data_IF_253297801314
#
_entry.id   IF_253297801314
#
_cell.length_a   1.000
_cell.length_b   1.000
_cell.length_c   1.000
_cell.angle_alpha   90.00
_cell.angle_beta   90.00
_cell.angle_gamma   90.00
#
_symmetry.space_group_name_H-M   'P 1'
#
loop_
_entity.id
_entity.type
_entity.pdbx_description
1 polymer ?
#
# COMPACT_ATOMS: atom_id res chain seq x y z
N UNK A 1 68.60 4.65 -10.55
CA UNK A 1 67.80 5.57 -9.93
C UNK A 1 66.51 5.94 -10.59
N UNK A 2 65.64 4.97 -10.95
CA UNK A 2 64.42 4.93 -11.59
C UNK A 2 63.43 5.56 -10.49
N UNK A 3 62.92 6.28 -10.77
CA UNK A 3 61.64 6.95 -9.63
C UNK A 3 60.45 6.27 -10.77
N UNK A 4 59.72 5.04 -9.74
CA UNK A 4 58.62 4.20 -10.26
C UNK A 4 57.48 5.25 -10.32
N UNK A 5 56.82 5.46 -11.28
CA UNK A 5 55.70 6.76 -10.83
C UNK A 5 54.85 5.63 -11.21
N UNK A 6 54.36 5.17 -9.92
CA UNK A 6 53.08 3.78 -10.08
C UNK A 6 52.18 4.12 -9.52
N UNK A 7 51.20 4.35 -10.04
CA UNK A 7 49.68 3.92 -9.91
C UNK A 7 48.78 4.90 -8.92
N UNK A 8 48.27 6.19 -9.40
CA UNK A 8 47.39 6.92 -8.97
C UNK A 8 46.04 6.89 -10.31
N UNK A 9 45.73 5.66 -10.25
CA UNK A 9 44.79 5.33 -11.13
C UNK A 9 44.06 4.03 -10.66
N UNK A 10 42.89 3.70 -10.79
CA UNK A 10 41.69 4.18 -11.19
C UNK A 10 40.71 2.88 -10.47
N UNK A 11 39.54 3.49 -9.98
CA UNK A 11 38.11 2.52 -10.11
C UNK A 11 38.12 1.78 -11.42
N UNK A 12 38.30 0.42 -11.72
CA UNK A 12 38.14 -0.32 -12.47
C UNK A 12 36.24 -0.86 -12.92
N UNK A 13 36.35 -0.30 -13.46
CA UNK A 13 34.38 -0.18 -14.05
C UNK A 13 34.61 -0.80 -15.43
N UNK A 14 34.03 -2.22 -15.44
CA UNK A 14 32.98 -3.32 -16.32
C UNK A 14 31.36 -3.09 -16.00
N UNK A 15 31.15 -3.38 -17.07
CA UNK A 15 29.12 -3.52 -16.99
C UNK A 15 28.66 -4.26 -16.12
N UNK A 16 29.29 -5.52 -15.47
CA UNK A 16 29.28 -6.17 -14.35
C UNK A 16 30.21 -5.83 -12.95
N UNK A 17 30.90 -5.55 -12.92
CA UNK A 17 31.50 -5.09 -11.66
C UNK A 17 32.05 -3.86 -11.89
N UNK A 18 32.57 -3.39 -10.11
CA UNK A 18 32.98 -1.88 -9.62
C UNK A 18 34.00 -2.30 -8.81
N UNK A 19 35.16 -2.06 -9.53
CA UNK A 19 36.83 -2.06 -8.15
C UNK A 19 36.93 -0.63 -7.49
N UNK A 20 36.89 -0.52 -6.02
CA UNK A 20 37.26 0.84 -5.87
C UNK A 20 38.08 0.80 -4.58
N UNK A 21 38.49 1.79 -3.99
CA UNK A 21 39.15 1.46 -2.56
C UNK A 21 38.52 2.49 -1.45
N UNK A 22 39.38 1.79 -0.60
CA UNK A 22 38.39 2.16 0.65
C UNK A 22 38.84 3.34 1.28
N UNK A 23 39.62 4.50 1.00
CA UNK A 23 40.27 5.99 1.18
C UNK A 23 39.70 6.97 1.23
N UNK A 24 38.79 7.08 -0.15
CA UNK A 24 37.94 7.55 -0.61
C UNK A 24 36.52 7.95 -0.52
N UNK A 25 35.86 9.15 -1.07
CA UNK A 25 34.63 9.47 -0.69
C UNK A 25 33.78 8.00 -1.60
N UNK A 26 33.69 7.03 -0.84
CA UNK A 26 32.98 5.70 -1.60
C UNK A 26 31.71 6.01 -2.02
N UNK A 27 31.04 6.51 -0.84
CA UNK A 27 29.34 6.74 -1.43
C UNK A 27 28.92 7.67 -2.84
N UNK A 28 29.52 9.11 -2.48
CA UNK A 28 29.70 9.87 -4.24
C UNK A 28 30.34 9.05 -5.53
N UNK A 29 30.74 8.27 -5.24
CA UNK A 29 31.82 7.48 -6.42
C UNK A 29 30.81 6.20 -6.75
N UNK A 30 30.41 5.46 -5.85
CA UNK A 30 29.59 4.37 -6.13
C UNK A 30 28.62 5.01 -6.33
N UNK A 31 27.47 5.71 -5.84
CA UNK A 31 26.51 6.44 -6.03
C UNK A 31 26.37 6.65 -7.82
N UNK A 32 27.00 7.51 -7.80
CA UNK A 32 27.64 8.51 -9.67
C UNK A 32 27.49 6.93 -10.33
N UNK A 33 28.34 5.90 -9.94
CA UNK A 33 28.44 4.76 -11.33
C UNK A 33 26.93 3.69 -11.14
N UNK A 34 26.50 3.66 -9.93
CA UNK A 34 25.35 2.88 -9.89
C UNK A 34 24.24 4.39 -10.87
N UNK A 35 24.29 5.52 -10.67
CA UNK A 35 23.28 6.25 -11.34
C UNK A 35 23.93 6.58 -12.81
N UNK A 36 24.66 6.32 -13.15
CA UNK A 36 25.32 6.14 -15.11
C UNK A 36 24.63 4.64 -15.39
N UNK A 37 25.06 3.95 -14.53
CA UNK A 37 24.54 2.46 -15.58
C UNK A 37 23.22 1.91 -15.38
N UNK A 38 22.26 2.21 -13.97
CA UNK A 38 21.36 1.81 -14.29
C UNK A 38 20.05 2.78 -13.71
N UNK A 39 20.42 4.36 -12.86
CA UNK A 39 19.37 4.81 -13.37
C UNK A 39 19.38 6.33 -12.14
N UNK A 40 19.26 7.39 -12.91
CA UNK A 40 20.01 8.88 -12.09
C UNK A 40 19.04 8.87 -10.99
N UNK A 41 17.69 8.30 -10.19
CA UNK A 41 17.29 7.54 -9.64
C UNK A 41 17.22 7.03 -8.31
N UNK A 42 18.29 6.48 -8.51
CA UNK A 42 18.77 5.35 -7.72
C UNK A 42 20.06 6.27 -6.83
N UNK A 43 20.06 6.26 -5.35
CA UNK A 43 21.16 6.80 -4.37
C UNK A 43 21.30 5.27 -3.23
N UNK A 44 22.88 5.97 -2.94
CA UNK A 44 22.91 5.08 -1.45
C UNK A 44 22.34 5.64 -0.59
N UNK A 45 21.43 4.35 0.25
CA UNK A 45 20.91 5.02 0.96
C UNK A 45 21.75 4.42 2.77
N UNK A 46 22.57 3.58 2.50
CA UNK A 46 23.51 3.53 3.94
C UNK A 46 24.74 2.47 3.29
N UNK A 47 25.66 2.74 3.90
CA UNK A 47 26.85 1.85 3.92
C UNK A 47 27.25 1.01 5.27
N UNK A 48 27.60 -0.44 5.50
CA UNK A 48 27.86 -0.67 6.39
C UNK A 48 28.37 -1.94 6.68
N UNK A 49 29.74 -1.85 7.33
CA UNK A 49 30.61 -2.91 7.33
C UNK A 49 30.33 -4.19 8.07
N UNK A 50 30.66 -5.46 7.22
CA UNK A 50 29.85 -6.43 7.92
C UNK A 50 31.51 -7.07 7.99
N UNK A 51 31.76 -7.89 9.11
CA UNK A 51 33.36 -8.07 9.01
C UNK A 51 34.40 -7.98 7.98
N UNK A 52 34.81 -8.76 6.83
CA UNK A 52 35.83 -7.92 5.92
C UNK A 52 35.28 -7.31 4.81
N UNK A 53 33.67 -7.46 4.56
CA UNK A 53 32.91 -7.27 3.38
C UNK A 53 32.33 -5.60 3.68
N UNK A 54 31.87 -5.12 3.03
CA UNK A 54 30.89 -3.76 2.58
C UNK A 54 29.58 -4.02 2.25
N UNK A 55 28.64 -3.89 2.91
CA UNK A 55 26.96 -3.41 2.59
C UNK A 55 27.08 -2.84 2.53
N UNK A 56 26.19 -2.45 0.97
CA UNK A 56 25.90 -1.25 0.48
C UNK A 56 24.04 -0.88 0.16
N UNK A 57 23.15 -0.81 0.72
CA UNK A 57 22.06 -0.73 0.64
C UNK A 57 21.53 0.64 -0.64
N UNK A 58 21.34 0.34 -1.81
CA UNK A 58 20.33 1.27 -2.50
C UNK A 58 19.04 1.80 -2.22
N UNK A 59 18.64 3.37 -2.40
CA UNK A 59 17.08 3.92 -2.73
C UNK A 59 17.27 3.57 -3.91
N UNK A 60 15.47 4.07 -3.86
CA UNK A 60 15.55 4.72 -5.55
C UNK A 60 14.27 5.60 -4.88
N UNK A 61 14.64 7.12 -5.54
CA UNK A 61 13.39 8.58 -5.48
C UNK A 61 13.31 8.73 -6.50
N UNK A 62 11.88 8.88 -6.58
CA UNK A 62 11.08 9.58 -8.11
C UNK A 62 10.57 10.58 -8.02
N UNK A 63 10.67 11.74 -9.10
CA UNK A 63 9.67 12.85 -8.96
C UNK A 63 8.42 12.88 -9.20
N UNK A 64 7.39 13.18 -8.01
CA UNK A 64 5.69 13.70 -8.73
C UNK A 64 5.54 14.79 -8.32
N UNK A 65 4.92 15.44 -9.49
CA UNK A 65 3.97 16.54 -9.49
C UNK A 65 2.98 16.56 -8.26
N UNK A 66 2.90 17.02 -7.57
CA UNK A 66 1.83 17.39 -6.58
C UNK A 66 1.13 18.69 -6.48
N UNK A 67 1.28 19.66 -7.55
CA UNK A 67 1.03 21.23 -7.67
C UNK A 67 -0.57 21.29 -7.62
N UNK A 68 -1.09 22.13 -6.74
CA UNK A 68 -2.26 22.26 -6.78
C UNK A 68 -2.40 23.00 -7.84
N UNK A 69 -4.12 22.48 -8.22
CA UNK A 69 -4.41 22.43 -9.71
C UNK A 69 -5.47 24.49 -9.98
N UNK A 70 -5.68 24.56 -8.55
CA UNK A 70 -6.60 25.78 -8.42
C UNK A 70 -4.95 27.06 -8.23
N UNK A 71 -4.06 27.04 -7.12
CA UNK A 71 -3.20 27.95 -6.96
C UNK A 71 -1.49 28.23 -8.41
N UNK A 72 -1.21 27.03 -8.71
CA UNK A 72 -0.62 26.44 -9.83
C UNK A 72 0.69 26.64 -9.52
N UNK A 73 1.04 25.93 -8.42
CA UNK A 73 2.05 26.20 -7.82
C UNK A 73 3.66 25.76 -8.23
N UNK A 74 3.18 24.85 -9.07
CA UNK A 74 4.33 23.91 -9.83
C UNK A 74 4.97 23.05 -8.71
N UNK A 75 4.37 22.52 -7.94
CA UNK A 75 5.44 21.40 -7.22
C UNK A 75 5.59 20.39 -7.07
N UNK A 76 7.35 20.14 -7.03
CA UNK A 76 7.34 18.88 -7.72
C UNK A 76 7.92 18.36 -6.28
N UNK A 77 7.37 16.89 -5.72
CA UNK A 77 8.24 15.87 -4.51
C UNK A 77 9.00 15.14 -5.05
N UNK A 78 10.33 14.98 -4.61
CA UNK A 78 11.02 13.44 -4.72
C UNK A 78 10.39 12.60 -3.70
N UNK A 79 10.09 11.07 -4.01
CA UNK A 79 9.28 10.21 -3.84
C UNK A 79 10.13 9.21 -3.27
N UNK A 80 10.71 9.08 -2.02
CA UNK A 80 11.45 8.08 -1.76
C UNK A 80 10.73 6.51 -1.70
N UNK A 81 11.20 5.74 -2.31
CA UNK A 81 10.86 4.14 -1.97
C UNK A 81 10.92 3.44 -1.16
N UNK A 82 12.09 4.11 -0.02
CA UNK A 82 13.25 3.56 0.27
C UNK A 82 14.20 2.34 -0.12
N UNK A 83 14.40 1.43 0.52
CA UNK A 83 15.74 0.55 0.32
C UNK A 83 15.26 -0.56 -0.92
N UNK A 84 15.73 -0.79 -2.17
CA UNK A 84 15.70 -1.59 -2.87
C UNK A 84 16.46 -2.99 -3.68
N UNK A 85 17.54 -2.78 -3.12
CA UNK A 85 18.82 -3.76 -3.19
C UNK A 85 19.81 -3.59 -1.78
N UNK A 86 20.63 -4.53 -1.88
CA UNK A 86 21.57 -4.23 -1.76
C UNK A 86 22.82 -5.12 -2.03
N UNK A 87 23.84 -4.66 -2.20
CA UNK A 87 25.28 -4.94 -3.12
C UNK A 87 25.83 -4.98 -1.86
N UNK A 88 26.68 -6.46 -2.51
CA UNK A 88 27.91 -6.85 -1.62
C UNK A 88 29.52 -6.83 -1.87
N UNK A 89 29.97 -5.99 -1.56
CA UNK A 89 31.07 -5.85 -1.51
C UNK A 89 32.61 -6.47 -1.11
N UNK A 90 33.19 -7.35 -1.50
CA UNK A 90 33.77 -8.11 -0.96
C UNK A 90 35.34 -7.88 -1.08
N UNK A 91 36.53 -7.89 -0.55
CA UNK A 91 38.04 -7.76 -0.35
C UNK A 91 38.59 -8.21 -1.68
N UNK A 92 39.09 -7.52 -2.24
CA UNK A 92 39.96 -7.76 -3.19
C UNK A 92 41.02 -7.29 -3.56
N UNK A 93 42.41 -8.05 -2.68
CA UNK A 93 43.68 -7.55 -2.20
C UNK A 93 43.74 -6.37 -0.91
N UNK A 94 44.73 -5.88 -0.39
CA UNK A 94 44.79 -5.28 0.59
C UNK A 94 44.27 -3.65 1.12
N UNK A 95 43.72 -3.36 -0.27
CA UNK A 95 42.86 -1.88 0.25
C UNK A 95 41.63 -1.97 -0.80
N UNK A 96 41.29 -2.66 -1.65
CA UNK A 96 39.96 -2.70 -2.55
C UNK A 96 39.02 -3.65 -2.41
N UNK A 97 38.34 -2.75 -3.09
CA UNK A 97 36.62 -3.73 -2.41
C UNK A 97 35.99 -4.15 -4.10
N UNK A 98 35.25 -5.28 -4.45
CA UNK A 98 34.70 -5.56 -5.34
C UNK A 98 33.57 -5.97 -5.59
N UNK A 99 32.43 -5.09 -6.22
CA UNK A 99 30.92 -5.60 -6.35
C UNK A 99 30.74 -5.90 -7.44
N UNK A 100 29.91 -7.45 -7.57
CA UNK A 100 29.29 -7.65 -8.49
C UNK A 100 28.14 -6.96 -9.10
N UNK A 101 27.44 -6.06 -10.07
CA UNK A 101 26.43 -5.35 -10.20
C UNK A 101 25.26 -6.24 -10.74
N UNK A 102 23.80 -6.20 -9.91
CA UNK A 102 23.27 -6.71 -10.34
C UNK A 102 22.44 -6.61 -11.96
N UNK A 103 21.76 -7.34 -12.39
CA UNK A 103 21.20 -7.21 -13.67
C UNK A 103 20.40 -6.11 -13.50
N UNK A 104 20.06 -4.95 -14.44
CA UNK A 104 19.12 -4.31 -14.69
C UNK A 104 17.53 -4.26 -14.39
N UNK A 105 17.53 -5.67 -15.04
CA UNK A 105 16.43 -6.51 -14.50
C UNK A 105 15.62 -6.57 -13.12
N UNK A 106 16.77 -6.93 -12.54
CA UNK A 106 17.07 -7.59 -11.02
C UNK A 106 16.30 -6.30 -10.07
N UNK A 107 17.08 -5.20 -10.47
CA UNK A 107 16.70 -3.46 -10.42
C UNK A 107 15.50 -3.14 -10.27
N UNK A 108 14.65 -3.61 -11.58
CA UNK A 108 13.74 -3.07 -11.73
C UNK A 108 12.71 -4.02 -11.12
N UNK A 109 12.46 -5.46 -10.92
CA UNK A 109 12.08 -6.06 -10.54
C UNK A 109 11.97 -5.60 -8.91
N UNK A 110 13.02 -5.31 -8.24
CA UNK A 110 13.04 -4.96 -6.48
C UNK A 110 12.16 -3.92 -6.07
N UNK A 111 12.54 -3.03 -7.35
CA UNK A 111 11.93 -1.54 -7.25
C UNK A 111 10.63 -1.56 -7.40
N UNK A 112 9.62 -2.61 -8.34
CA UNK A 112 8.66 -3.18 -8.34
C UNK A 112 7.66 -3.84 -7.26
N UNK A 113 8.05 -4.84 -6.79
CA UNK A 113 7.85 -5.59 -5.42
C UNK A 113 7.75 -4.78 -4.32
N UNK A 114 8.63 -3.79 -4.04
CA UNK A 114 8.56 -2.58 -3.18
C UNK A 114 7.65 -1.22 -3.18
N UNK A 115 7.31 -1.58 -4.70
CA UNK A 115 6.11 -0.64 -4.93
C UNK A 115 4.97 -0.75 -4.24
N UNK A 116 4.65 -2.36 -4.86
CA UNK A 116 3.38 -3.38 -4.52
C UNK A 116 3.00 -3.08 -3.55
N UNK A 117 4.17 -3.38 -2.69
CA UNK A 117 4.23 -3.29 -1.29
C UNK A 117 3.38 -2.30 -0.61
N UNK A 118 4.35 -0.80 -0.61
CA UNK A 118 4.17 0.36 -0.40
C UNK A 118 2.92 1.05 -0.89
N UNK A 119 2.23 0.36 -2.19
CA UNK A 119 0.76 0.81 -2.48
C UNK A 119 -0.49 -0.51 -1.76
N UNK A 120 0.26 -1.61 -1.26
CA UNK A 120 -0.65 -2.42 -0.82
C UNK A 120 -0.71 -1.98 0.67
N UNK A 121 0.19 -1.43 1.26
CA UNK A 121 -0.20 -0.54 3.13
C UNK A 121 -1.03 0.19 2.97
N UNK A 122 -1.12 1.26 1.48
CA UNK A 122 -1.58 2.43 1.71
C UNK A 122 -3.30 1.73 1.13
N UNK A 123 -3.44 1.21 0.61
CA UNK A 123 -4.69 0.36 0.12
C UNK A 123 -5.88 -0.25 1.47
N UNK A 124 -4.62 -0.79 2.05
CA UNK A 124 -5.22 -1.21 3.50
C UNK A 124 -5.47 -0.07 4.77
N UNK A 125 -4.50 0.97 4.65
CA UNK A 125 -4.76 2.31 5.60
C UNK A 125 -5.66 2.82 5.17
N UNK A 126 -6.32 2.86 3.85
CA UNK A 126 -7.47 3.50 3.34
C UNK A 126 -8.61 3.00 2.93
N UNK A 127 -8.44 1.52 3.11
CA UNK A 127 -9.47 0.90 3.24
C UNK A 127 -9.89 1.26 4.76
N UNK A 128 -9.44 0.72 5.68
CA UNK A 128 -9.44 0.95 7.38
C UNK A 128 -10.05 1.80 7.63
N UNK A 129 -9.54 2.91 7.20
CA UNK A 129 -10.04 4.85 7.27
C UNK A 129 -11.30 5.25 6.53
N UNK A 130 -11.83 4.20 5.37
CA UNK A 130 -12.91 4.74 4.64
C UNK A 130 -14.30 3.98 4.74
N UNK A 131 -14.13 2.65 5.19
CA UNK A 131 -14.72 1.72 5.01
C UNK A 131 -16.26 1.98 5.57
N UNK A 132 -15.94 2.58 6.37
CA UNK A 132 -17.73 2.78 7.76
C UNK A 132 -18.09 3.94 6.46
N UNK A 133 -17.98 5.01 5.56
CA UNK A 133 -18.30 6.05 4.78
C UNK A 133 -18.39 5.52 3.32
N UNK A 134 -17.82 4.35 2.91
CA UNK A 134 -18.37 3.68 1.71
C UNK A 134 -19.19 2.55 1.94
N UNK A 135 -19.59 2.00 3.09
CA UNK A 135 -19.98 1.43 3.13
C UNK A 135 -21.93 1.09 2.45
N UNK A 136 -22.44 2.47 2.99
CA UNK A 136 -23.82 2.42 2.78
C UNK A 136 -23.86 3.30 0.84
N UNK A 137 -22.92 2.88 0.40
CA UNK A 137 -22.29 2.56 -1.26
C UNK A 137 -23.01 1.24 -1.86
N UNK A 138 -24.21 0.74 -2.47
CA UNK A 138 -25.15 -0.18 -2.83
C UNK A 138 -23.73 -1.39 -3.58
N UNK A 139 -22.80 -0.93 -3.99
CA UNK A 139 -21.85 -1.58 -4.67
C UNK A 139 -21.20 -2.37 -4.17
N UNK A 140 -20.78 -1.76 -2.81
CA UNK A 140 -20.12 -1.76 -1.51
C UNK A 140 -20.86 -2.86 0.07
N UNK A 141 -21.80 -2.67 -0.29
CA UNK A 141 -23.16 -3.57 0.49
C UNK A 141 -23.55 -4.40 -0.15
N UNK A 142 -23.88 -5.24 -1.12
CA UNK A 142 -23.92 -5.82 -2.13
C UNK A 142 -22.92 -6.73 -2.15
N UNK A 143 -21.85 -6.68 -2.17
CA UNK A 143 -20.42 -7.69 -1.77
C UNK A 143 -20.12 -7.72 -0.61
N UNK A 144 -20.69 -7.50 0.08
CA UNK A 144 -20.98 -7.76 1.43
C UNK A 144 -21.67 -8.01 1.83
N UNK A 145 -23.24 -8.76 1.41
CA UNK A 145 -24.27 -9.42 1.49
C UNK A 145 -24.34 -10.35 2.82
N UNK A 146 -23.34 -11.66 2.17
CA UNK A 146 -23.37 -12.37 2.75
C UNK A 146 -22.59 -11.86 4.10
N UNK A 147 -21.06 -11.61 4.43
CA UNK A 147 -20.85 -11.09 5.45
C UNK A 147 -21.80 -10.79 6.53
N UNK A 148 -22.91 -9.98 6.14
CA UNK A 148 -24.00 -9.21 7.11
C UNK A 148 -25.11 -10.13 7.42
N UNK A 149 -25.43 -11.31 6.32
CA UNK A 149 -26.12 -11.81 6.57
C UNK A 149 -25.83 -13.03 7.86
N UNK A 150 -24.65 -13.76 7.67
CA UNK A 150 -23.90 -14.47 8.65
C UNK A 150 -23.92 -13.63 9.70
N UNK A 151 -23.41 -12.14 9.89
CA UNK A 151 -23.32 -11.60 11.47
C UNK A 151 -24.46 -11.36 11.95
N UNK A 152 -25.83 -11.51 11.12
CA UNK A 152 -27.14 -11.18 11.75
C UNK A 152 -27.37 -12.51 12.18
N UNK A 153 -27.18 -13.53 11.67
CA UNK A 153 -27.97 -14.99 11.90
C UNK A 153 -27.02 -15.22 12.74
N UNK A 154 -26.01 -15.17 13.09
CA UNK A 154 -25.04 -15.21 13.87
C UNK A 154 -25.19 -14.39 15.76
N UNK A 155 -25.98 -13.17 15.46
CA UNK A 155 -26.54 -12.03 16.27
C UNK A 155 -27.58 -13.03 17.27
N UNK A 156 -28.85 -13.32 15.88
CA UNK A 156 -30.13 -13.92 16.07
C UNK A 156 -30.91 -14.74 16.30
N UNK A 157 -30.11 -16.13 15.73
CA UNK A 157 -30.82 -17.21 15.29
C UNK A 157 -29.56 -18.50 15.92
N UNK A 158 -28.38 -17.71 16.65
CA UNK A 158 -27.54 -18.80 16.73
C UNK A 158 -27.90 -19.47 18.10
N UNK A 159 -27.76 -20.98 18.17
CA UNK A 159 -26.76 -21.68 17.35
C UNK A 159 -28.01 -22.92 16.63
N UNK A 160 -26.73 -22.95 15.27
CA UNK A 160 -26.86 -23.52 13.76
C UNK A 160 -25.79 -24.33 13.52
N UNK A 161 -25.91 -25.26 12.56
CA UNK A 161 -25.49 -25.73 12.20
C UNK A 161 -24.44 -24.93 10.61
N UNK A 162 -23.05 -25.25 10.23
CA UNK A 162 -23.14 -24.82 8.77
C UNK A 162 -23.89 -25.21 7.33
N UNK A 163 -23.85 -26.49 7.91
CA UNK A 163 -25.11 -26.94 6.85
C UNK A 163 -26.82 -25.86 6.85
N UNK A 164 -27.09 -25.52 7.94
CA UNK A 164 -28.25 -24.82 7.88
C UNK A 164 -28.06 -23.06 7.34
N UNK A 165 -26.47 -22.93 7.82
CA UNK A 165 -26.10 -21.56 7.06
C UNK A 165 -25.85 -21.76 5.32
N UNK A 166 -25.89 -22.78 4.94
CA UNK A 166 -25.41 -22.76 3.14
C UNK A 166 -26.88 -22.82 2.79
N UNK A 167 -28.08 -23.51 3.79
CA UNK A 167 -29.33 -23.48 2.99
C UNK A 167 -30.02 -21.81 2.78
N UNK A 168 -29.34 -21.05 3.96
CA UNK A 168 -30.00 -19.79 4.46
C UNK A 168 -29.32 -19.09 3.16
N UNK A 169 -27.87 -18.83 2.81
CA UNK A 169 -27.30 -18.05 2.08
C UNK A 169 -27.15 -18.37 1.09
N UNK A 170 -27.54 -16.95 0.01
CA UNK A 170 -27.64 -17.34 -1.41
C UNK A 170 -25.89 -17.21 -2.04
N UNK A 171 -24.89 -17.69 -1.19
CA UNK A 171 -23.67 -17.52 -1.88
C UNK A 171 -23.17 -19.38 -1.99
N UNK A 172 -22.25 -19.68 -3.40
CA UNK A 172 -21.67 -21.13 -3.24
C UNK A 172 -20.92 -21.32 -2.77
N UNK A 173 -20.18 -20.35 -1.67
CA UNK A 173 -18.66 -20.21 -0.86
C UNK A 173 -18.99 -19.65 0.98
N UNK A 174 -20.01 -20.28 1.33
CA UNK A 174 -20.46 -20.33 2.86
C UNK A 174 -19.40 -20.79 3.36
N UNK A 175 -18.44 -22.01 3.42
CA UNK A 175 -17.70 -22.83 3.95
C UNK A 175 -16.22 -21.27 4.03
N UNK A 176 -16.18 -20.96 3.28
CA UNK A 176 -14.81 -19.92 3.00
C UNK A 176 -15.43 -18.45 3.79
N UNK A 177 -16.58 -18.05 3.85
CA UNK A 177 -17.07 -16.87 4.77
C UNK A 177 -16.56 -17.66 6.05
N UNK A 178 -17.32 -18.91 6.67
CA UNK A 178 -17.03 -19.03 7.87
C UNK A 178 -15.77 -19.39 8.48
N UNK A 179 -15.19 -19.71 7.74
CA UNK A 179 -13.78 -19.56 8.12
C UNK A 179 -12.93 -18.22 8.13
N UNK A 180 -13.28 -17.70 7.54
CA UNK A 180 -12.54 -16.07 7.49
C UNK A 180 -13.48 -15.44 8.62
N UNK A 181 -14.79 -15.36 9.11
CA UNK A 181 -15.43 -15.01 10.52
C UNK A 181 -15.25 -15.54 11.55
N UNK A 182 -14.41 -17.14 11.66
CA UNK A 182 -13.89 -18.13 12.70
C UNK A 182 -12.44 -17.12 12.81
N UNK A 183 -11.42 -17.42 11.71
CA UNK A 183 -10.22 -16.52 11.93
C UNK A 183 -10.44 -15.59 13.07
N UNK A 184 -11.00 -14.72 12.30
CA UNK A 184 -11.22 -13.17 13.08
C UNK A 184 -12.18 -13.43 14.55
N UNK A 185 -12.19 -14.11 14.86
CA UNK A 185 -12.97 -14.29 16.06
C UNK A 185 -14.34 -13.61 15.91
N UNK A 186 -15.04 -13.62 15.45
CA UNK A 186 -16.62 -12.81 15.12
C UNK A 186 -17.38 -14.26 15.25
N UNK A 187 -17.07 -15.85 14.95
CA UNK A 187 -18.09 -16.74 14.74
C UNK A 187 -16.96 -17.65 15.46
N UNK A 188 -17.68 -18.72 16.53
CA UNK A 188 -16.78 -19.98 16.69
C UNK A 188 -17.62 -21.21 16.23
N UNK A 189 -16.73 -22.09 15.89
CA UNK A 189 -17.49 -23.73 15.70
C UNK A 189 -17.14 -24.82 16.90
N UNK A 190 -18.26 -24.89 17.66
CA UNK A 190 -17.98 -25.90 19.30
C UNK A 190 -17.72 -27.46 18.14
N UNK A 191 -17.72 -27.89 19.52
CA UNK A 191 -17.33 -29.91 18.99
C UNK A 191 -18.69 -30.53 18.38
N UNK A 192 -19.76 -30.18 18.44
CA UNK A 192 -20.50 -30.76 17.78
C UNK A 192 -21.09 -30.17 16.23
N UNK A 193 -20.08 -29.05 15.93
CA UNK A 193 -19.83 -28.19 14.49
C UNK A 193 -20.96 -27.38 14.31
N UNK A 194 -21.38 -26.78 15.63
CA UNK A 194 -22.15 -25.75 15.32
C UNK A 194 -21.60 -24.28 15.57
N UNK A 195 -22.27 -23.13 14.75
CA UNK A 195 -21.69 -21.60 15.03
C UNK A 195 -22.62 -21.27 15.86
N UNK A 196 -21.66 -20.48 16.57
CA UNK A 196 -21.80 -19.73 17.76
C UNK A 196 -21.58 -18.70 17.37
N UNK A 197 -21.71 -17.33 18.34
CA UNK A 197 -20.92 -15.84 18.40
C UNK A 197 -19.69 -15.99 18.81
N UNK A 198 -18.80 -15.57 18.08
CA UNK A 198 -17.24 -15.20 18.77
C UNK A 198 -17.02 -13.96 19.47
N UNK A 199 -15.81 -13.75 20.16
CA UNK A 199 -15.86 -12.86 21.36
C UNK A 199 -16.18 -11.30 20.67
N UNK A 200 -15.99 -11.26 19.40
CA UNK A 200 -16.33 -9.78 19.10
C UNK A 200 -17.45 -9.37 18.79
N UNK A 201 -18.30 -10.36 18.31
CA UNK A 201 -19.96 -9.93 18.35
C UNK A 201 -20.27 -10.14 19.71
N UNK A 202 -20.28 -10.73 20.43
CA UNK A 202 -20.87 -10.66 22.01
C UNK A 202 -20.17 -9.63 22.56
N UNK A 203 -18.75 -8.84 22.65
CA UNK A 203 -18.83 -7.41 23.03
C UNK A 203 -19.40 -6.26 21.91
N UNK A 204 -19.83 -6.70 21.09
CA UNK A 204 -20.82 -5.25 20.73
C UNK A 204 -22.06 -5.33 21.11
N UNK A 205 -22.65 -6.48 21.06
CA UNK A 205 -24.10 -6.75 21.35
C UNK A 205 -24.24 -6.00 23.12
N UNK A 206 -23.27 -6.30 23.93
CA UNK A 206 -22.72 -5.62 25.18
C UNK A 206 -23.34 -4.38 25.54
N UNK A 207 -23.07 -3.15 23.84
CA UNK A 207 -23.36 -1.65 23.76
C UNK A 207 -24.62 -1.42 23.77
N UNK A 208 -25.52 -2.65 23.31
CA UNK A 208 -27.21 -2.21 23.04
C UNK A 208 -27.57 -1.40 21.63
N UNK A 209 -26.46 -1.53 20.94
CA UNK A 209 -26.48 -0.79 19.90
C UNK A 209 -28.22 -1.20 18.68
N UNK A 210 -28.75 -0.03 18.10
CA UNK A 210 -29.81 -0.12 16.64
C UNK A 210 -29.13 -1.23 15.48
N UNK A 211 -29.87 -1.36 15.17
CA UNK A 211 -29.68 -2.59 14.22
C UNK A 211 -28.63 -1.59 13.07
N UNK A 212 -28.75 -1.02 12.44
CA UNK A 212 -28.04 -0.01 11.66
C UNK A 212 -26.43 -0.18 12.32
N UNK A 213 -26.45 1.05 13.33
CA UNK A 213 -25.25 1.07 14.17
C UNK A 213 -24.48 -0.45 14.48
N UNK A 214 -25.46 -1.53 14.83
CA UNK A 214 -24.42 -2.79 14.88
C UNK A 214 -24.01 -3.35 13.87
N UNK A 215 -25.19 -3.49 12.29
CA UNK A 215 -24.61 -4.05 11.13
C UNK A 215 -23.25 -2.62 10.70
N UNK A 216 -22.92 -1.50 10.76
CA UNK A 216 -21.96 -0.66 11.04
C UNK A 216 -20.79 -0.85 11.27
N UNK A 217 -21.16 -0.79 12.84
CA UNK A 217 -19.85 -1.46 13.09
C UNK A 217 -19.18 -2.72 13.45
N UNK A 218 -20.41 -3.85 13.46
CA UNK A 218 -19.65 -5.31 13.64
C UNK A 218 -19.30 -5.10 12.30
N UNK A 219 -19.48 -4.89 10.86
CA UNK A 219 -19.25 -5.12 9.63
C UNK A 219 -18.10 -4.17 9.32
N UNK A 220 -17.80 -3.14 9.89
CA UNK A 220 -16.84 -2.08 9.74
C UNK A 220 -15.55 -2.97 10.83
N UNK A 221 -15.60 -3.46 11.61
CA UNK A 221 -14.74 -4.37 12.39
C UNK A 221 -14.03 -5.65 12.37
N UNK A 222 -15.53 -5.89 10.78
CA UNK A 222 -15.17 -7.46 9.99
C UNK A 222 -14.62 -7.27 8.93
N UNK A 223 -14.55 -5.95 8.76
CA UNK A 223 -13.53 -5.50 7.39
C UNK A 223 -12.17 -4.82 7.84
N UNK A 224 -12.14 -4.35 8.78
CA UNK A 224 -10.95 -3.70 8.98
C UNK A 224 -10.03 -5.00 9.90
N UNK A 225 -9.92 -5.89 10.69
CA UNK A 225 -9.21 -6.90 10.92
C UNK A 225 -9.72 -7.98 10.08
N UNK A 226 -10.64 -8.11 8.70
CA UNK A 226 -10.08 -9.07 8.06
C UNK A 226 -10.23 -8.47 5.88
N UNK A 227 -9.39 -7.29 6.02
CA UNK A 227 -9.76 -6.64 4.68
C UNK A 227 -8.96 -8.01 3.66
N UNK A 228 -7.56 -8.16 4.60
CA UNK A 228 -6.49 -9.10 3.23
C UNK A 228 -7.43 -10.36 3.32
N UNK A 229 -8.39 -11.14 4.27
CA UNK A 229 -8.96 -12.29 4.02
C UNK A 229 -10.18 -12.17 3.33
N UNK A 230 -10.55 -11.22 3.63
CA UNK A 230 -11.81 -10.83 2.22
C UNK A 230 -11.58 -10.35 0.98
N UNK A 231 -10.25 -9.86 0.80
CA UNK A 231 -9.62 -9.40 -0.08
C UNK A 231 -9.74 -10.81 -1.06
N UNK A 232 -8.61 -11.53 -0.31
CA UNK A 232 -7.69 -12.35 -0.92
C UNK A 232 -8.87 -13.65 -0.96
N UNK A 233 -8.88 -14.42 -0.04
CA UNK A 233 -9.95 -15.30 0.07
C UNK A 233 -11.24 -15.89 -0.13
N UNK A 234 -12.05 -14.13 -0.33
CA UNK A 234 -13.57 -14.11 -1.02
C UNK A 234 -13.48 -13.41 -2.23
N UNK A 235 -12.65 -13.24 -2.55
CA UNK A 235 -12.34 -11.75 -3.74
C UNK A 235 -13.29 -10.79 -4.29
N UNK A 236 -13.81 -10.28 -3.04
CA UNK A 236 -14.40 -9.07 -2.28
C UNK A 236 -14.24 -7.86 -3.16
N UNK A 237 -13.29 -7.66 -4.40
CA UNK A 237 -13.09 -6.64 -5.40
C UNK A 237 -13.35 -5.56 -4.73
N UNK A 238 -14.48 -5.09 -4.52
CA UNK A 238 -15.14 -3.87 -4.49
C UNK A 238 -14.44 -3.31 -3.06
N UNK A 239 -13.89 -3.67 -1.84
CA UNK A 239 -13.42 -3.18 -0.99
C UNK A 239 -11.42 -2.86 -1.33
N UNK A 240 -11.52 -3.37 -2.57
CA UNK A 240 -10.11 -2.61 -2.93
C UNK A 240 -10.50 -1.42 -3.88
N UNK A 241 -11.94 -1.82 -4.51
CA UNK A 241 -12.19 -0.31 -5.73
C UNK A 241 -12.07 0.67 -5.09
N UNK A 242 -12.30 1.16 -4.16
CA UNK A 242 -12.89 2.68 -3.53
C UNK A 242 -11.54 3.00 -2.82
N UNK A 243 -10.79 2.31 -2.31
CA UNK A 243 -9.70 2.64 -1.51
C UNK A 243 -8.33 2.99 -3.04
N UNK A 244 -8.39 2.54 -3.71
CA UNK A 244 -7.64 2.78 -4.84
C UNK A 244 -7.86 4.45 -5.63
N UNK A 245 -9.24 4.28 -5.79
CA UNK A 245 -9.38 5.93 -6.47
C UNK A 245 -9.60 7.15 -5.45
N UNK A 246 -9.66 6.77 -3.57
CA UNK A 246 -9.12 7.71 -2.77
C UNK A 246 -7.94 7.65 -2.74
N UNK A 247 -6.80 6.88 -2.84
CA UNK A 247 -5.59 7.11 -2.76
C UNK A 247 -5.05 7.40 -4.43
N UNK A 248 -5.77 7.37 -5.16
CA UNK A 248 -5.19 8.36 -6.52
C UNK A 248 -5.13 9.84 -6.23
N UNK A 249 -6.16 10.22 -5.09
CA UNK A 249 -6.07 11.51 -5.04
C UNK A 249 -4.91 11.95 -3.56
N UNK A 250 -5.20 11.10 -2.33
CA UNK A 250 -4.99 11.32 -1.32
C UNK A 250 -3.64 11.03 -1.30
N UNK A 251 -2.68 10.31 -1.84
CA UNK A 251 -1.27 9.81 -2.15
C UNK A 251 0.00 11.41 -2.69
N UNK A 252 -0.70 11.84 -3.40
CA UNK A 252 -0.46 13.42 -3.46
C UNK A 252 -0.66 14.53 -2.68
N UNK A 253 -1.90 14.20 -1.79
CA UNK A 253 -2.28 14.69 -0.38
C UNK A 253 -0.72 14.68 0.36
N UNK A 254 -0.76 13.39 0.92
CA UNK A 254 0.15 12.73 1.68
C UNK A 254 1.50 13.50 1.62
N UNK A 255 2.14 12.91 0.08
CA UNK A 255 3.53 13.90 -0.59
C UNK A 255 3.66 15.47 -0.21
N UNK A 256 2.76 15.94 -0.18
CA UNK A 256 3.11 17.58 -0.37
C UNK A 256 2.30 17.77 1.17
N UNK A 257 2.07 16.69 1.81
CA UNK A 257 1.38 17.37 3.69
C UNK A 257 0.56 18.03 3.72
N UNK A 258 -0.37 18.65 3.08
CA UNK A 258 -1.37 19.33 2.70
C UNK A 258 -2.26 18.90 2.28
N UNK A 259 -3.72 18.72 3.41
CA UNK A 259 -5.22 18.49 2.69
C UNK A 259 -5.97 19.32 2.21
N UNK A 260 -5.44 20.04 2.04
CA UNK A 260 -5.76 21.54 1.30
C UNK A 260 -5.74 21.55 -0.19
N UNK A 261 -4.97 20.43 -0.67
CA UNK A 261 -4.75 20.27 -1.54
C UNK A 261 -5.93 19.83 -3.21
N UNK A 262 -5.98 20.55 -3.74
CA UNK A 262 -6.46 20.49 -5.08
C UNK A 262 -6.08 20.11 -6.42
N UNK A 263 -6.98 19.04 -6.58
CA UNK A 263 -6.22 17.77 -7.79
C UNK A 263 -7.61 18.46 -8.91
N UNK A 264 -6.58 18.10 -10.07
CA UNK A 264 -8.09 18.04 -11.38
C UNK A 264 -8.62 16.37 -11.14
N UNK A 265 -9.20 15.98 -11.99
CA UNK A 265 -9.92 14.58 -12.68
C UNK A 265 -8.49 14.27 -13.19
N UNK A 266 -8.31 14.51 -14.14
CA UNK A 266 -6.85 14.52 -14.84
C UNK A 266 -5.77 14.39 -14.53
N UNK A 267 -5.36 14.87 -13.10
CA UNK A 267 -4.44 14.68 -12.05
C UNK A 267 -4.44 12.87 -11.49
N UNK A 268 -5.84 12.68 -11.12
CA UNK A 268 -5.97 11.65 -10.53
C UNK A 268 -5.92 10.54 -11.38
N UNK A 269 -6.46 10.81 -12.95
CA UNK A 269 -6.14 9.61 -14.02
C UNK A 269 -4.81 9.56 -14.23
N UNK A 270 -3.89 10.16 -14.14
CA UNK A 270 -2.41 10.37 -14.19
C UNK A 270 -2.00 9.55 -12.99
N UNK A 271 -2.06 9.84 -11.72
CA UNK A 271 -2.01 9.11 -10.57
C UNK A 271 -2.61 7.50 -10.38
N UNK A 272 -3.68 7.23 -11.08
CA UNK A 272 -3.86 5.58 -11.22
C UNK A 272 -2.90 5.13 -12.56
N UNK A 273 -2.81 5.90 -13.48
CA UNK A 273 -1.89 5.55 -14.93
C UNK A 273 -0.72 4.98 -13.85
N UNK A 274 -0.17 5.92 -13.19
CA UNK A 274 1.31 6.21 -12.62
C UNK A 274 1.48 4.78 -11.22
N UNK A 275 0.83 5.14 -10.16
CA UNK A 275 0.55 4.45 -9.29
C UNK A 275 0.18 2.71 -9.30
N UNK A 276 -0.88 2.49 -10.03
CA UNK A 276 -1.66 1.29 -10.14
C UNK A 276 -1.49 1.11 -11.03
N UNK A 277 -1.20 1.37 -12.31
CA UNK A 277 -1.01 1.02 -13.66
C UNK A 277 -2.02 1.11 -14.62
N UNK A 278 -3.59 1.91 -13.94
CA UNK A 278 -4.80 1.64 -14.40
C UNK A 278 -5.13 2.56 -15.29
N UNK A 279 -5.96 2.48 -16.25
CA UNK A 279 -5.60 3.13 -17.37
C UNK A 279 -7.47 3.26 -17.70
N UNK A 280 -7.62 3.53 -16.70
CA UNK A 280 -9.95 3.77 -16.07
C UNK A 280 -10.02 5.04 -17.10
N UNK A 281 -10.18 5.11 -17.57
CA UNK A 281 -10.95 6.43 -18.62
C UNK A 281 -11.87 7.57 -17.42
N UNK A 282 -11.43 8.96 -18.13
CA UNK A 282 -11.17 9.59 -17.51
C UNK A 282 -13.01 9.72 -16.87
N UNK A 283 -13.79 9.81 -17.72
CA UNK A 283 -15.80 9.87 -17.47
C UNK A 283 -15.75 8.61 -16.45
N UNK A 284 -14.78 7.58 -16.26
CA UNK A 284 -15.56 6.50 -15.14
C UNK A 284 -14.51 6.70 -13.70
N UNK A 285 -13.56 7.75 -13.80
CA UNK A 285 -12.93 7.97 -12.46
C UNK A 285 -13.77 9.10 -11.94
N UNK A 286 -14.58 10.35 -12.60
CA UNK A 286 -15.02 10.99 -12.66
C UNK A 286 -16.24 10.34 -11.75
N UNK A 287 -17.04 9.70 -12.20
CA UNK A 287 -18.26 8.85 -11.72
C UNK A 287 -17.97 8.27 -10.28
N UNK A 288 -16.90 8.13 -9.91
CA UNK A 288 -16.29 7.23 -9.12
C UNK A 288 -15.86 8.29 -7.94
N UNK A 289 -15.24 8.97 -8.16
CA UNK A 289 -14.88 10.48 -7.15
C UNK A 289 -16.15 10.94 -6.52
N UNK A 290 -17.26 11.24 -7.39
CA UNK A 290 -18.45 11.71 -6.95
C UNK A 290 -19.14 10.71 -6.16
N UNK A 291 -18.85 9.17 -6.33
CA UNK A 291 -19.34 8.41 -5.50
C UNK A 291 -18.49 8.63 -4.04
N UNK A 292 -17.27 8.88 -4.11
CA UNK A 292 -16.43 8.99 -2.69
C UNK A 292 -16.80 10.49 -1.75
N UNK A 293 -17.28 11.36 -2.92
CA UNK A 293 -17.86 12.69 -2.68
C UNK A 293 -19.15 12.47 -1.27
N UNK A 294 -20.18 11.60 -2.20
CA UNK A 294 -21.48 11.10 -1.81
C UNK A 294 -21.15 10.72 -0.12
N UNK A 295 -20.10 9.59 0.07
CA UNK A 295 -19.81 8.93 0.77
C UNK A 295 -18.84 9.86 1.93
N UNK A 296 -18.66 11.21 1.38
CA UNK A 296 -18.47 12.06 2.67
C UNK A 296 -16.36 11.33 3.02
N UNK A 297 -15.60 10.65 1.80
CA UNK A 297 -14.45 10.66 1.60
C UNK A 297 -13.73 11.30 1.03
N UNK A 298 -13.56 12.48 0.17
CA UNK A 298 -13.48 13.30 -0.19
C UNK A 298 -14.30 14.48 -0.69
N UNK A 299 -13.86 15.73 -1.07
CA UNK A 299 -14.68 16.36 -1.80
C UNK A 299 -14.79 16.75 -2.98
N UNK A 300 -15.77 17.30 -3.80
CA UNK A 300 -15.66 16.58 -5.25
C UNK A 300 -16.37 18.14 -5.81
N UNK A 301 -15.90 19.26 -6.34
CA UNK A 301 -16.60 20.07 -6.83
C UNK A 301 -15.98 20.71 -7.97
N UNK A 302 -16.75 21.56 -9.30
CA UNK A 302 -16.34 21.79 -10.89
C UNK A 302 -15.12 20.72 -10.96
N UNK A 303 -15.48 19.79 -10.89
CA UNK A 303 -14.61 18.84 -11.50
C UNK A 303 -12.65 18.84 -11.27
N UNK A 304 -12.78 19.24 -10.01
CA UNK A 304 -11.45 18.74 -8.86
C UNK A 304 -12.23 18.24 -7.29
N UNK A 305 -11.37 17.87 -6.66
CA UNK A 305 -10.98 17.10 -5.52
C UNK A 305 -9.66 17.81 -4.51
N UNK A 306 -10.52 17.68 -3.15
CA UNK A 306 -9.66 17.50 -2.40
C UNK A 306 -10.08 16.61 -1.00
N UNK A 307 -9.34 17.16 -0.07
CA UNK A 307 -9.37 15.89 1.26
C UNK A 307 -10.61 16.42 1.92
N UNK A 308 -10.87 15.21 2.87
CA UNK A 308 -12.02 15.25 3.71
C UNK A 308 -10.85 15.64 5.32
N UNK A 309 -10.81 16.24 6.19
CA UNK A 309 -9.92 16.39 7.15
C UNK A 309 -9.99 15.53 8.05
N UNK A 310 -11.10 14.97 8.52
CA UNK A 310 -11.50 13.99 9.08
C UNK A 310 -10.39 12.21 8.60
N UNK A 311 -10.74 12.47 7.12
CA UNK A 311 -10.02 11.46 6.45
C UNK A 311 -8.77 11.11 6.66
N UNK A 312 -8.10 12.07 6.09
CA UNK A 312 -6.74 12.19 5.64
C UNK A 312 -6.03 12.27 7.26
N UNK A 313 -6.32 13.25 8.47
CA UNK A 313 -5.81 12.77 9.76
C UNK A 313 -5.85 11.69 10.57
N UNK A 314 -6.32 10.52 9.68
CA UNK A 314 -6.92 9.43 10.35
C UNK A 314 -5.92 8.36 9.18
N UNK A 315 -6.16 8.65 8.65
CA UNK A 315 -5.34 8.07 7.03
C UNK A 315 -3.74 8.10 7.88
N UNK A 316 -3.78 9.39 7.53
CA UNK A 316 -2.13 9.65 7.81
C UNK A 316 -1.21 9.39 8.93
N UNK A 317 -1.86 8.79 9.99
CA UNK A 317 -1.53 7.94 11.42
C UNK A 317 -0.94 6.38 11.12
N UNK A 318 -1.55 6.20 9.72
CA UNK A 318 -1.48 4.59 9.16
C UNK A 318 -0.25 4.64 8.18
N UNK A 319 -0.07 5.82 7.87
CA UNK A 319 0.80 5.87 5.99
C UNK A 319 2.18 5.48 6.34
N UNK A 320 3.05 4.59 5.77
CA UNK A 320 4.05 4.39 5.80
C UNK A 320 5.03 5.61 5.28
N UNK A 321 6.11 6.33 6.19
CA UNK A 321 6.60 7.21 6.20
C UNK A 321 6.76 7.25 4.73
N UNK A 322 6.52 8.58 3.94
CA UNK A 322 7.09 9.40 2.17
C UNK A 322 8.16 9.71 2.91
N UNK A 323 9.14 9.31 2.77
CA UNK A 323 10.67 10.22 3.49
C UNK A 323 10.96 11.43 2.70
#
# INVERSE_FOLDING_TARGET
MSEDKGFAQNVRISDDQLVFNEDHDIEGQIEAHIRYHFSRRLFVQSTEKVDDDLLITLGLSYPRDVSDCRDRDNVIKMVNIGNIETLHAYPVGQSHYQIDLPEPSELYNSYKEKHEELMTELDWTMASTIYEKIYNLSPVRNQLNSVIEIADFVRNDSPFSTETLDDWLTTDNTEKYVEVLSDLDFIRIDEDGMVLPGKKIESADIQRLDQEEYEKKVVGKIINDGYASLKNKLQLGMLSHFPKYANAYYVSAFRKNDPSLWLSVDDVVHNLRTEYYDNTPRPKVRRKLRSLDKAGVLRFEDHQVRARDEVYNTAMKGIPSFG
#
